data_IF_314981842630
#
_entry.id   IF_314981842630
#
_cell.length_a   1.000
_cell.length_b   1.000
_cell.length_c   1.000
_cell.angle_alpha   90.00
_cell.angle_beta   90.00
_cell.angle_gamma   90.00
#
_symmetry.space_group_name_H-M   'P 1'
#
loop_
_entity.id
_entity.type
_entity.pdbx_description
1 polymer ?
#
# COMPACT_ATOMS: atom_id res chain seq x y z
N UNK A 1 -18.18 6.14 31.52
CA UNK A 1 -17.63 5.74 30.52
C UNK A 1 -16.76 4.69 30.47
N UNK A 2 -16.87 3.42 30.39
CA UNK A 2 -15.78 2.49 30.63
C UNK A 2 -14.73 2.25 29.96
N UNK A 3 -13.47 2.61 29.83
CA UNK A 3 -12.10 2.53 29.32
C UNK A 3 -12.21 1.54 28.68
N UNK A 4 -11.99 1.56 27.10
CA UNK A 4 -11.73 0.47 26.53
C UNK A 4 -10.29 -0.05 26.67
N UNK A 5 -9.83 -1.17 27.20
CA UNK A 5 -8.61 -1.65 27.30
C UNK A 5 -7.95 -1.47 26.47
N UNK A 6 -6.40 -0.65 26.17
CA UNK A 6 -5.51 0.27 25.56
C UNK A 6 -4.74 -1.12 25.17
N UNK A 7 -4.46 -1.21 23.88
CA UNK A 7 -4.12 -2.21 22.74
C UNK A 7 -2.57 -1.79 23.28
N UNK A 8 -1.72 -2.20 24.38
CA UNK A 8 -0.93 -2.14 25.19
C UNK A 8 0.51 -2.57 24.08
N UNK A 9 0.29 -4.13 23.97
CA UNK A 9 1.18 -4.38 22.80
C UNK A 9 1.26 -4.14 21.46
N UNK A 10 0.22 -3.55 21.16
CA UNK A 10 0.30 -3.18 19.64
C UNK A 10 1.22 -1.69 19.77
N UNK A 11 0.57 -0.59 20.62
CA UNK A 11 1.41 0.61 20.97
C UNK A 11 2.74 0.46 20.99
N UNK A 12 3.00 -0.98 21.82
CA UNK A 12 4.84 -0.81 22.08
C UNK A 12 5.30 -1.51 20.44
N UNK A 13 4.52 -1.98 20.10
CA UNK A 13 4.97 -2.80 18.46
C UNK A 13 5.18 -1.51 17.30
N UNK A 14 4.50 -0.42 17.98
CA UNK A 14 4.48 0.78 17.16
C UNK A 14 5.66 1.55 17.67
N UNK A 15 5.66 1.41 18.79
CA UNK A 15 6.92 2.31 19.70
C UNK A 15 8.51 1.93 19.05
N UNK A 16 8.36 0.57 19.12
CA UNK A 16 9.77 -0.40 18.85
C UNK A 16 10.11 0.34 16.85
N UNK A 17 8.75 -0.31 16.22
CA UNK A 17 9.23 0.40 14.62
C UNK A 17 9.72 1.97 14.64
N UNK A 18 9.04 2.77 15.41
CA UNK A 18 9.10 4.05 15.07
C UNK A 18 10.47 4.59 16.07
N UNK A 19 11.31 3.96 16.62
CA UNK A 19 12.65 4.10 17.34
C UNK A 19 13.48 3.69 16.45
N UNK A 20 12.96 2.18 15.86
CA UNK A 20 14.05 1.89 14.88
C UNK A 20 14.02 2.53 13.38
N UNK A 21 13.32 3.65 12.70
CA UNK A 21 13.02 4.46 11.86
C UNK A 21 13.61 5.80 12.48
N UNK A 22 13.31 6.04 13.67
CA UNK A 22 14.60 7.17 14.34
C UNK A 22 16.39 6.49 14.41
N UNK A 23 16.68 5.76 14.48
CA UNK A 23 17.82 5.42 14.82
C UNK A 23 17.94 4.94 13.27
N UNK A 24 17.37 4.74 12.31
CA UNK A 24 17.82 4.92 10.84
C UNK A 24 18.03 6.69 10.03
N UNK A 25 17.02 7.03 10.99
CA UNK A 25 17.60 8.50 10.45
C UNK A 25 18.33 9.17 10.97
N UNK A 26 18.97 8.70 12.28
CA UNK A 26 20.24 9.40 13.19
C UNK A 26 21.33 9.00 12.39
N UNK A 27 21.62 8.20 11.62
CA UNK A 27 22.41 7.15 11.27
C UNK A 27 22.79 7.65 10.28
N UNK A 28 21.42 7.78 9.52
CA UNK A 28 21.71 9.03 7.98
C UNK A 28 22.22 9.83 8.14
N UNK A 29 21.97 10.61 8.92
CA UNK A 29 22.14 12.11 9.36
C UNK A 29 23.64 12.02 9.62
N UNK A 30 24.25 11.14 10.78
CA UNK A 30 25.73 11.16 10.77
C UNK A 30 26.49 11.12 9.43
N UNK A 31 25.80 9.91 8.71
CA UNK A 31 26.91 9.77 7.26
C UNK A 31 26.62 10.65 6.47
N UNK A 32 25.66 11.45 6.28
CA UNK A 32 25.37 12.82 5.17
C UNK A 32 26.73 13.89 5.84
N UNK A 33 27.05 13.88 7.01
CA UNK A 33 27.62 14.66 7.76
C UNK A 33 29.18 14.37 7.47
N UNK A 34 29.37 13.13 8.30
CA UNK A 34 30.94 12.57 8.17
C UNK A 34 31.51 12.05 6.75
N UNK A 35 30.44 11.63 5.86
CA UNK A 35 30.92 10.61 4.45
C UNK A 35 30.73 11.56 3.07
N UNK A 36 31.77 12.25 2.56
CA UNK A 36 31.19 12.99 1.29
C UNK A 36 31.93 11.81 0.28
N UNK A 37 30.26 11.51 0.20
CA UNK A 37 30.21 10.55 -0.99
C UNK A 37 29.07 9.95 -1.33
N UNK A 38 28.79 9.88 -2.60
CA UNK A 38 27.07 9.50 -2.95
C UNK A 38 27.40 7.64 -3.13
N UNK A 39 27.97 7.10 -2.65
CA UNK A 39 28.04 5.88 -2.84
C UNK A 39 27.24 4.76 -2.22
N UNK A 40 26.28 5.15 -1.23
CA UNK A 40 25.58 4.93 -0.18
C UNK A 40 24.16 5.04 -0.20
N UNK A 41 23.89 6.26 -0.68
CA UNK A 41 22.60 7.14 -0.70
C UNK A 41 21.28 6.21 -0.76
N UNK A 42 21.33 4.92 -1.97
CA UNK A 42 20.46 4.08 -2.41
C UNK A 42 20.08 3.26 -1.10
N UNK A 43 21.30 2.66 -0.64
CA UNK A 43 21.05 1.50 0.42
C UNK A 43 20.31 2.05 1.80
N UNK A 44 20.47 3.51 2.23
CA UNK A 44 20.20 4.66 3.08
C UNK A 44 18.50 4.46 2.90
N UNK A 45 18.09 5.11 1.36
CA UNK A 45 16.89 6.07 1.12
C UNK A 45 15.63 4.55 0.93
N UNK A 46 16.83 2.92 1.05
CA UNK A 46 15.78 1.90 1.25
C UNK A 46 15.69 1.61 2.17
N UNK A 47 16.54 1.66 3.18
CA UNK A 47 16.23 1.13 4.62
C UNK A 47 15.13 2.10 5.07
N UNK A 48 14.96 3.46 4.95
CA UNK A 48 14.17 4.26 5.01
C UNK A 48 12.92 4.27 4.63
N UNK A 49 12.66 3.63 3.70
CA UNK A 49 11.46 3.74 2.64
C UNK A 49 10.71 2.41 3.50
N UNK A 50 11.66 1.31 3.65
CA UNK A 50 11.06 0.16 3.98
C UNK A 50 11.09 -0.12 5.93
N UNK A 51 11.55 0.99 6.14
CA UNK A 51 10.99 1.48 7.76
C UNK A 51 9.72 2.18 8.03
N UNK A 52 9.68 3.12 6.93
CA UNK A 52 8.31 3.77 7.17
C UNK A 52 7.06 3.12 6.33
N UNK A 53 7.39 1.73 5.68
CA UNK A 53 6.06 0.94 5.15
C UNK A 53 5.95 -0.14 5.92
N UNK A 54 7.06 -0.66 6.97
CA UNK A 54 6.68 -0.93 7.74
C UNK A 54 5.65 -0.64 9.79
N UNK A 55 6.05 0.85 9.40
CA UNK A 55 4.90 1.68 10.29
C UNK A 55 3.67 1.84 9.89
N UNK A 56 3.55 2.06 8.38
CA UNK A 56 2.55 2.31 7.68
C UNK A 56 1.41 0.66 7.86
N UNK A 57 2.28 -0.31 7.28
CA UNK A 57 1.54 -1.00 7.80
C UNK A 57 1.27 -1.60 9.11
N UNK A 58 1.74 -1.78 9.97
CA UNK A 58 1.69 -1.60 11.38
C UNK A 58 0.16 -0.53 11.72
N UNK A 59 0.41 0.70 11.16
CA UNK A 59 -0.63 1.58 11.18
C UNK A 59 -2.31 1.01 11.02
N UNK A 60 -2.25 0.44 9.97
CA UNK A 60 -3.32 -0.30 8.94
C UNK A 60 -3.45 -1.80 9.91
N UNK A 61 -2.96 -2.44 10.71
CA UNK A 61 -3.47 -3.76 11.14
C UNK A 61 -2.15 -4.01 12.33
N UNK A 62 -2.84 -4.74 13.46
CA UNK A 62 -2.19 -5.52 14.21
C UNK A 62 -1.36 -6.65 13.85
N UNK A 63 -1.68 -6.89 13.20
CA UNK A 63 -1.63 -8.61 12.66
C UNK A 63 -0.18 -7.97 11.38
N UNK A 64 0.93 -8.56 11.95
CA UNK A 64 1.93 -8.25 11.17
C UNK A 64 2.04 -8.64 9.50
N UNK A 65 1.49 -10.33 9.44
CA UNK A 65 1.11 -10.42 8.19
C UNK A 65 -0.10 -9.94 7.70
N UNK A 66 -1.10 -8.85 7.82
CA UNK A 66 -2.30 -8.54 7.53
C UNK A 66 -2.07 -8.32 5.56
N UNK A 67 -1.29 -7.18 5.64
CA UNK A 67 -1.27 -7.31 3.94
C UNK A 67 -0.53 -8.21 3.00
N UNK A 68 0.40 -8.90 3.66
CA UNK A 68 1.14 -10.27 2.97
C UNK A 68 -0.06 -11.01 3.09
N UNK A 69 -1.07 -11.36 3.63
CA UNK A 69 -1.98 -12.42 3.10
C UNK A 69 -3.09 -11.72 2.47
N UNK A 70 -3.54 -10.42 2.40
CA UNK A 70 -4.24 -9.79 1.23
C UNK A 70 -3.52 -10.46 0.08
N UNK A 71 -2.30 -9.78 -0.01
CA UNK A 71 -1.46 -10.10 -1.60
C UNK A 71 -1.40 -11.53 -2.11
N UNK A 72 -1.26 -12.61 -0.87
CA UNK A 72 -0.73 -13.64 -0.78
C UNK A 72 -2.40 -14.19 -1.39
N UNK A 73 -3.37 -14.12 -1.14
CA UNK A 73 -5.08 -14.72 -1.42
C UNK A 73 -5.74 -13.95 -2.95
N UNK A 74 -4.62 -12.65 -3.40
CA UNK A 74 -5.04 -12.09 -4.51
C UNK A 74 -4.18 -13.12 -5.88
N UNK A 75 -3.12 -12.99 -5.23
CA UNK A 75 -2.48 -13.97 -6.23
C UNK A 75 -3.13 -15.21 -6.40
N UNK A 76 -3.07 -16.03 -5.59
CA UNK A 76 -3.72 -17.16 -5.32
C UNK A 76 -5.37 -17.00 -6.48
N UNK A 77 -5.76 -15.95 -6.47
CA UNK A 77 -6.85 -16.01 -7.27
C UNK A 77 -6.23 -15.65 -8.70
N UNK A 78 -5.61 -14.83 -8.85
CA UNK A 78 -4.78 -14.60 -10.55
C UNK A 78 -4.42 -15.95 -10.76
N UNK A 79 -3.59 -16.47 -10.11
CA UNK A 79 -2.81 -17.61 -10.22
C UNK A 79 -4.18 -18.70 -10.99
N UNK A 80 -5.19 -19.02 -10.45
CA UNK A 80 -5.88 -20.06 -10.52
C UNK A 80 -7.19 -19.06 -11.77
N UNK A 81 -7.67 -18.51 -11.85
CA UNK A 81 -7.95 -17.72 -12.89
C UNK A 81 -7.11 -17.52 -14.50
N UNK A 82 -5.73 -17.55 -14.25
CA UNK A 82 -4.86 -17.56 -15.32
C UNK A 82 -4.80 -19.26 -15.46
N UNK A 83 -4.85 -20.22 -14.89
CA UNK A 83 -5.01 -21.51 -15.50
C UNK A 83 -6.07 -22.26 -15.93
N UNK A 84 -7.08 -21.58 -14.81
CA UNK A 84 -8.59 -22.16 -15.77
C UNK A 84 -8.67 -21.69 -16.99
N UNK A 85 -8.50 -20.02 -17.54
CA UNK A 85 -8.56 -19.41 -18.59
C UNK A 85 -7.37 -19.52 -19.84
N UNK A 86 -6.73 -20.52 -19.61
CA UNK A 86 -5.65 -20.92 -20.23
C UNK A 86 -5.91 -20.61 -22.25
N UNK A 87 -5.07 -19.77 -22.31
CA UNK A 87 -5.72 -19.35 -24.07
C UNK A 87 -5.21 -20.34 -25.07
N UNK A 88 -4.27 -21.20 -24.83
CA UNK A 88 -3.46 -22.31 -25.21
C UNK A 88 -3.90 -23.55 -24.43
N UNK A 89 -4.93 -24.04 -23.72
CA UNK A 89 -5.11 -25.21 -23.28
C UNK A 89 -5.98 -25.66 -24.67
N UNK A 90 -6.01 -26.97 -24.45
CA UNK A 90 -6.80 -27.87 -25.94
C UNK A 90 -7.79 -28.40 -26.04
N UNK A 91 -8.45 -27.29 -25.49
CA UNK A 91 -10.18 -27.33 -25.64
C UNK A 91 -10.60 -26.06 -26.12
N UNK A 92 -11.24 -25.81 -27.59
CA UNK A 92 -11.46 -25.20 -28.46
C UNK A 92 -12.70 -24.82 -28.17
N UNK A 93 -13.13 -23.86 -26.97
CA UNK A 93 -14.40 -23.11 -26.50
C UNK A 93 -14.01 -22.11 -27.39
N UNK A 94 -14.91 -21.98 -28.30
CA UNK A 94 -14.73 -20.43 -28.96
C UNK A 94 -15.55 -18.95 -28.63
N UNK A 95 -15.22 -18.96 -27.27
CA UNK A 95 -15.63 -17.84 -26.74
C UNK A 95 -14.31 -16.88 -25.80
N UNK A 96 -12.78 -17.65 -25.41
CA UNK A 96 -11.74 -17.54 -24.85
C UNK A 96 -11.12 -16.08 -25.10
N UNK A 97 -10.66 -15.92 -26.09
CA UNK A 97 -9.96 -14.55 -26.26
C UNK A 97 -10.84 -13.74 -26.00
N UNK A 98 -11.97 -13.45 -26.64
CA UNK A 98 -12.74 -11.93 -26.17
C UNK A 98 -13.67 -11.77 -25.02
N UNK A 99 -13.96 -13.29 -24.31
CA UNK A 99 -14.71 -13.28 -23.27
C UNK A 99 -13.38 -12.50 -21.88
N UNK A 100 -12.47 -12.73 -22.01
CA UNK A 100 -11.07 -12.27 -21.18
C UNK A 100 -10.93 -10.57 -21.87
N UNK A 101 -10.98 -10.32 -22.85
CA UNK A 101 -10.85 -8.67 -23.26
C UNK A 101 -12.29 -8.27 -22.68
N UNK A 102 -13.11 -8.66 -22.99
CA UNK A 102 -14.31 -8.07 -22.91
C UNK A 102 -15.30 -8.66 -21.92
N UNK A 103 -14.58 -8.85 -20.53
CA UNK A 103 -15.70 -9.28 -19.65
C UNK A 103 -17.12 -9.88 -19.48
N UNK A 104 -17.43 -10.74 -20.25
CA UNK A 104 -18.84 -11.15 -20.45
C UNK A 104 -18.80 -12.90 -20.10
N UNK A 105 -19.16 -12.37 -18.85
CA UNK A 105 -19.84 -13.64 -18.17
C UNK A 105 -19.05 -14.26 -16.94
N UNK A 106 -19.43 -13.94 -15.69
CA UNK A 106 -19.70 -14.95 -14.30
C UNK A 106 -19.02 -15.25 -13.96
N UNK A 107 -17.36 -14.74 -13.39
CA UNK A 107 -16.40 -14.93 -12.65
C UNK A 107 -16.22 -13.93 -11.52
N UNK A 108 -16.96 -14.29 -10.47
CA UNK A 108 -17.23 -13.26 -9.57
C UNK A 108 -16.07 -12.74 -8.63
N UNK A 109 -16.61 -11.04 -8.31
CA UNK A 109 -15.36 -10.05 -7.96
C UNK A 109 -14.09 -10.63 -7.42
N UNK A 110 -12.78 -10.02 -7.55
CA UNK A 110 -12.24 -9.87 -6.62
C UNK A 110 -12.21 -10.02 -5.76
N UNK A 111 -11.10 -11.34 -4.66
CA UNK A 111 -11.35 -11.02 -3.15
C UNK A 111 -11.18 -9.62 -2.33
N UNK A 112 -12.32 -9.45 -1.52
CA UNK A 112 -12.04 -7.52 -0.92
C UNK A 112 -10.88 -7.31 -0.36
N UNK A 113 -10.44 -6.15 -1.06
CA UNK A 113 -9.41 -5.67 -0.39
C UNK A 113 -9.36 -4.70 0.88
N UNK A 114 -8.85 -4.70 2.10
CA UNK A 114 -9.51 -4.10 3.17
C UNK A 114 -7.90 -2.85 3.53
N UNK A 115 -8.37 -1.61 3.62
CA UNK A 115 -7.25 -0.89 3.74
C UNK A 115 -6.48 -1.02 5.49
N UNK A 116 -7.89 -1.15 6.11
CA UNK A 116 -7.54 -1.62 7.77
C UNK A 116 -7.62 -2.87 8.44
N UNK A 117 -7.26 -3.41 8.93
CA UNK A 117 -7.73 -4.67 9.49
C UNK A 117 -9.25 -4.03 10.70
N UNK A 118 -10.59 -4.83 10.26
CA UNK A 118 -11.17 -4.55 11.53
C UNK A 118 -11.21 -4.80 13.12
N UNK A 119 -9.84 -5.52 13.35
CA UNK A 119 -9.56 -5.42 14.81
C UNK A 119 -8.83 -4.31 14.64
N UNK A 120 -8.10 -3.24 14.15
CA UNK A 120 -7.60 -2.10 14.41
C UNK A 120 -8.31 -1.37 15.56
N UNK A 121 -8.05 -0.95 16.54
CA UNK A 121 -8.39 -0.22 17.37
C UNK A 121 -7.83 1.48 17.49
N UNK A 122 -6.73 1.40 16.83
CA UNK A 122 -5.97 3.02 16.86
C UNK A 122 -6.54 3.82 16.66
N UNK A 123 -7.80 3.77 15.61
CA UNK A 123 -8.36 5.00 14.52
C UNK A 123 -9.39 5.27 16.27
N UNK A 124 -10.10 4.80 17.45
CA UNK A 124 -10.82 4.65 17.66
C UNK A 124 -10.31 5.10 19.66
N UNK A 125 -8.94 4.79 19.21
CA UNK A 125 -8.35 5.51 20.66
C UNK A 125 -8.14 7.06 21.02
N UNK A 126 -8.44 7.44 21.84
CA UNK A 126 -8.25 9.24 22.25
C UNK A 126 -6.80 9.00 23.47
N UNK A 127 -6.52 9.78 23.75
CA UNK A 127 -5.20 10.17 24.33
C UNK A 127 -5.70 11.13 25.40
N UNK A 128 -6.21 10.86 26.24
CA UNK A 128 -6.60 12.14 26.89
C UNK A 128 -5.39 12.05 28.66
N UNK A 129 -5.21 13.14 28.96
CA UNK A 129 -4.14 13.31 30.48
C UNK A 129 -5.20 13.11 31.57
N UNK A 130 -4.67 11.60 32.14
CA UNK A 130 -5.62 11.75 33.40
C UNK A 130 -5.12 12.32 34.67
N UNK A 131 -3.74 12.93 34.61
CA UNK A 131 -3.87 13.93 35.98
C UNK A 131 -3.65 15.25 35.23
N UNK A 132 -4.24 16.04 36.89
CA UNK A 132 -3.81 17.53 36.34
C UNK A 132 -2.51 17.75 35.87
N UNK A 133 -2.51 18.86 35.00
CA UNK A 133 -1.30 18.93 34.07
C UNK A 133 -0.67 20.33 34.97
N UNK A 134 0.85 20.62 35.43
CA UNK A 134 0.91 21.99 35.79
C UNK A 134 0.80 23.00 34.48
N UNK A 135 0.30 24.20 35.00
CA UNK A 135 0.62 25.05 33.78
C UNK A 135 1.86 25.54 33.52
N UNK A 136 2.67 25.19 33.33
CA UNK A 136 4.03 25.60 33.06
C UNK A 136 4.30 24.24 32.07
N UNK A 137 3.71 23.20 32.03
CA UNK A 137 3.91 22.01 31.25
C UNK A 137 2.61 22.52 30.10
N UNK A 138 1.72 23.24 30.17
CA UNK A 138 0.84 23.00 28.94
C UNK A 138 1.34 23.08 27.79
N UNK A 139 1.99 24.30 27.52
CA UNK A 139 2.41 24.63 26.11
C UNK A 139 3.02 23.65 25.87
N UNK A 140 3.38 22.67 26.57
CA UNK A 140 4.85 21.63 25.71
C UNK A 140 4.20 20.14 25.53
N UNK A 141 2.87 19.96 26.33
CA UNK A 141 2.20 18.98 25.87
C UNK A 141 0.87 19.42 24.56
N UNK A 142 0.98 20.36 24.77
CA UNK A 142 0.03 20.73 23.32
C UNK A 142 1.01 21.29 22.52
N UNK A 143 2.25 20.81 22.46
CA UNK A 143 2.88 20.60 21.03
C UNK A 143 3.47 19.30 20.89
N UNK A 144 3.58 18.69 22.18
CA UNK A 144 3.51 16.80 22.02
C UNK A 144 2.36 15.98 21.13
N UNK A 145 0.86 16.51 21.93
CA UNK A 145 0.01 16.19 21.24
C UNK A 145 -0.87 16.63 20.13
N UNK A 146 -0.01 17.54 19.46
CA UNK A 146 -0.28 18.65 18.16
C UNK A 146 -0.54 17.27 16.90
N UNK A 147 -1.61 17.26 16.34
CA UNK A 147 -2.25 16.47 15.06
C UNK A 147 -2.12 17.06 13.92
N UNK A 148 -1.71 18.27 14.66
CA UNK A 148 -1.93 19.42 13.04
C UNK A 148 -0.61 19.29 12.22
N UNK A 149 -1.13 18.52 11.20
CA UNK A 149 0.51 18.81 10.18
C UNK A 149 0.82 20.49 9.70
N UNK A 150 2.45 19.53 9.40
CA UNK A 150 3.29 20.55 9.28
C UNK A 150 2.81 21.55 8.30
N UNK A 151 3.36 22.77 8.49
CA UNK A 151 3.17 24.26 7.44
C UNK A 151 3.47 23.78 6.08
N UNK A 152 4.41 23.48 5.59
CA UNK A 152 5.02 23.16 4.13
C UNK A 152 4.08 22.09 3.89
N UNK A 153 3.69 20.91 4.29
CA UNK A 153 2.74 19.93 3.89
C UNK A 153 1.05 20.37 3.92
N UNK A 154 0.88 21.31 4.75
CA UNK A 154 -0.68 21.66 4.88
C UNK A 154 -0.66 22.71 3.51
N UNK A 155 0.38 23.31 3.07
CA UNK A 155 0.10 24.48 2.00
C UNK A 155 -0.01 23.69 0.69
N UNK A 156 1.13 22.29 1.40
CA UNK A 156 1.10 21.79 -0.65
C UNK A 156 0.02 21.01 -0.36
N UNK A 157 -0.85 20.80 0.33
CA UNK A 157 -2.03 19.77 0.46
C UNK A 157 -3.49 20.70 -0.12
N UNK A 158 -3.09 21.94 -0.05
CA UNK A 158 -4.15 23.22 -0.38
C UNK A 158 -3.80 23.22 -1.63
N UNK A 159 -2.34 23.65 -2.27
CA UNK A 159 -2.25 23.90 -3.95
C UNK A 159 -2.32 22.74 -4.64
N UNK A 160 -2.47 21.55 -4.26
CA UNK A 160 -2.99 20.44 -4.72
C UNK A 160 -4.94 20.59 -5.00
N UNK A 161 -4.93 20.34 -4.05
CA UNK A 161 -6.63 20.59 -4.05
C UNK A 161 -7.23 21.68 -4.94
N UNK A 162 -6.30 22.75 -4.86
CA UNK A 162 -6.56 23.89 -5.57
C UNK A 162 -7.03 23.77 -7.04
N UNK A 163 -5.57 22.52 -7.44
CA UNK A 163 -5.24 22.85 -9.02
C UNK A 163 -6.33 21.82 -9.01
N UNK A 164 -6.52 20.69 -8.18
CA UNK A 164 -7.70 19.24 -8.67
C UNK A 164 -9.31 20.66 -9.25
N UNK A 165 -9.75 20.88 -8.18
CA UNK A 165 -11.30 21.81 -8.20
C UNK A 165 -10.53 23.08 -9.39
N UNK A 166 -9.70 23.77 -9.45
CA UNK A 166 -9.68 24.84 -11.15
C UNK A 166 -9.94 23.84 -12.37
N UNK A 167 -9.42 22.45 -12.29
CA UNK A 167 -9.14 21.44 -13.25
C UNK A 167 -10.90 21.27 -13.81
N UNK A 168 -11.75 21.04 -12.32
CA UNK A 168 -12.64 20.55 -12.20
C UNK A 168 -14.05 21.10 -11.59
N UNK A 169 -13.89 22.25 -12.13
CA UNK A 169 -15.10 23.66 -11.74
C UNK A 169 -16.69 22.73 -11.19
N UNK A 170 -16.86 21.68 -11.51
CA UNK A 170 -18.38 21.45 -11.41
C UNK A 170 -17.95 19.91 -10.54
N UNK A 171 -18.43 20.60 -9.28
CA UNK A 171 -18.03 18.91 -8.28
C UNK A 171 -19.50 17.75 -8.54
N UNK A 172 -18.71 16.59 -9.26
CA UNK A 172 -19.88 15.52 -9.45
C UNK A 172 -19.56 14.48 -8.49
N UNK A 173 -19.76 14.30 -7.09
CA UNK A 173 -19.15 13.17 -6.38
C UNK A 173 -19.68 12.13 -7.50
N UNK A 174 -20.65 11.77 -7.72
CA UNK A 174 -21.04 10.69 -8.85
C UNK A 174 -20.25 10.14 -10.17
N UNK A 175 -19.83 11.25 -10.19
CA UNK A 175 -18.67 11.47 -11.55
C UNK A 175 -17.61 11.10 -10.90
N UNK A 176 -17.01 11.60 -9.88
CA UNK A 176 -15.86 10.96 -9.50
C UNK A 176 -15.83 9.74 -9.02
N UNK A 177 -16.93 9.40 -8.15
CA UNK A 177 -16.74 8.01 -8.62
C UNK A 177 -16.87 6.96 -9.40
N UNK A 178 -17.48 7.47 -10.65
CA UNK A 178 -17.50 6.62 -11.56
C UNK A 178 -16.21 6.09 -12.14
N UNK A 179 -15.19 7.66 -12.45
CA UNK A 179 -13.76 7.55 -12.66
C UNK A 179 -12.83 6.90 -11.61
N UNK A 180 -13.42 6.56 -10.94
CA UNK A 180 -11.83 6.07 -9.73
C UNK A 180 -13.00 4.51 -9.92
N UNK A 181 -13.78 4.20 -10.21
CA UNK A 181 -14.36 2.62 -10.84
C UNK A 181 -13.41 2.80 -11.84
N UNK A 182 -13.55 3.28 -12.88
CA UNK A 182 -13.05 3.19 -14.36
C UNK A 182 -11.50 3.07 -14.44
N UNK A 183 -10.55 3.50 -13.13
CA UNK A 183 -9.27 3.75 -13.07
C UNK A 183 -8.81 2.50 -12.66
N UNK A 184 -10.19 1.99 -11.43
CA UNK A 184 -9.30 0.68 -11.14
C UNK A 184 -9.62 -0.47 -11.83
N UNK A 185 -10.96 -0.48 -12.60
CA UNK A 185 -11.30 -1.66 -13.58
C UNK A 185 -10.07 -1.73 -14.54
N UNK A 186 -9.68 -0.91 -15.16
CA UNK A 186 -8.26 -0.60 -16.26
C UNK A 186 -7.10 -1.11 -15.55
N UNK A 187 -6.41 -0.72 -14.21
CA UNK A 187 -5.68 -1.44 -13.77
C UNK A 187 -5.69 -2.77 -12.85
N UNK A 188 -6.94 -3.60 -12.83
CA UNK A 188 -7.30 -4.84 -12.71
C UNK A 188 -6.83 -5.54 -13.97
N UNK A 189 -7.43 -4.78 -15.46
CA UNK A 189 -7.39 -5.32 -16.68
C UNK A 189 -5.80 -5.57 -16.74
N UNK A 190 -5.00 -4.30 -16.90
CA UNK A 190 -3.44 -4.39 -17.22
C UNK A 190 -3.28 -5.84 -16.36
N UNK A 191 -3.16 -5.81 -14.77
CA UNK A 191 -2.94 -6.81 -13.82
C UNK A 191 -3.47 -8.26 -14.28
N UNK A 192 -4.61 -8.54 -14.58
CA UNK A 192 -5.05 -9.82 -14.76
C UNK A 192 -4.24 -10.07 -16.46
N UNK A 193 -4.30 -8.87 -17.02
CA UNK A 193 -3.29 -9.88 -18.63
C UNK A 193 -2.24 -9.49 -18.32
N UNK A 194 -1.39 -9.14 -17.34
CA UNK A 194 -0.07 -9.42 -16.94
C UNK A 194 0.06 -10.56 -16.59
N UNK A 195 -0.84 -11.32 -15.45
CA UNK A 195 -0.94 -12.33 -15.41
C UNK A 195 -1.26 -13.90 -16.07
N UNK A 196 -1.87 -13.53 -17.03
CA UNK A 196 -2.31 -14.03 -17.95
C UNK A 196 -1.10 -14.74 -18.87
N UNK A 197 -0.62 -13.49 -19.30
CA UNK A 197 0.89 -13.67 -20.21
C UNK A 197 2.26 -14.02 -19.17
N UNK A 198 2.21 -13.93 -18.45
CA UNK A 198 3.08 -14.40 -17.36
C UNK A 198 3.31 -16.22 -17.79
N UNK A 199 1.99 -16.88 -17.31
CA UNK A 199 1.19 -18.15 -16.65
C UNK A 199 0.72 -18.41 -18.37
N UNK A 200 0.90 -17.76 -19.45
CA UNK A 200 0.25 -18.91 -20.92
C UNK A 200 1.68 -19.49 -20.83
N UNK A 201 1.47 -21.01 -21.26
CA UNK A 201 2.57 -21.17 -22.06
C UNK A 201 2.09 -21.22 -23.55
N UNK A 202 3.88 -21.32 -23.89
CA UNK A 202 3.57 -20.91 -25.94
C UNK A 202 2.92 -22.20 -26.61
N UNK A 203 3.51 -22.33 -27.79
CA UNK A 203 2.87 -23.18 -28.99
C UNK A 203 3.59 -24.59 -28.51
N UNK A 204 4.47 -25.11 -27.87
CA UNK A 204 5.71 -25.89 -27.50
C UNK A 204 4.98 -26.38 -25.82
N UNK A 205 3.81 -25.81 -25.06
CA UNK A 205 4.07 -26.21 -23.99
C UNK A 205 4.70 -25.49 -22.96
N UNK A 206 5.74 -24.54 -22.89
CA UNK A 206 6.68 -23.83 -22.47
C UNK A 206 5.89 -22.35 -21.50
N UNK A 207 6.05 -22.06 -20.30
CA UNK A 207 6.14 -21.05 -19.84
C UNK A 207 7.11 -20.22 -20.32
N UNK A 208 6.96 -18.71 -19.95
CA UNK A 208 7.54 -17.59 -20.47
C UNK A 208 8.32 -17.59 -19.28
N UNK A 209 10.03 -17.94 -19.32
CA UNK A 209 10.59 -17.27 -17.95
C UNK A 209 11.89 -16.34 -18.39
N UNK A 210 11.45 -14.94 -17.74
CA UNK A 210 12.40 -14.11 -17.69
C UNK A 210 13.83 -14.56 -17.46
N UNK A 211 14.26 -15.10 -16.45
CA UNK A 211 15.06 -15.44 -16.56
C UNK A 211 16.33 -15.85 -17.64
N UNK A 212 15.66 -16.79 -18.34
CA UNK A 212 16.45 -17.32 -19.88
C UNK A 212 16.47 -16.33 -20.86
N UNK A 213 15.97 -15.21 -20.61
CA UNK A 213 16.51 -13.80 -21.71
C UNK A 213 17.91 -13.39 -21.43
N UNK A 214 18.50 -13.40 -19.90
CA UNK A 214 19.23 -13.16 -19.88
C UNK A 214 20.75 -14.51 -20.53
N UNK A 215 21.00 -14.31 -21.64
CA UNK A 215 22.03 -15.19 -22.28
C UNK A 215 23.46 -14.43 -21.63
N UNK A 216 23.84 -14.87 -21.09
CA UNK A 216 25.00 -14.46 -20.20
C UNK A 216 26.23 -14.10 -21.69
N UNK A 217 26.30 -12.74 -21.66
CA UNK A 217 27.12 -11.86 -22.39
C UNK A 217 28.33 -12.54 -22.08
N UNK A 218 29.05 -13.10 -22.85
CA UNK A 218 30.41 -13.96 -22.89
C UNK A 218 31.25 -12.19 -22.95
#
# INVERSE_FOLDING_TARGET
>A
MASAAAPLNYLLTLYQRYDSLRNSIALLREQTLNTPGIEDWYTHYSNLLSHTFSIASALQSATPHFLAAQIATLNEFLEAEALDANLFGDEPSAGGASSLLYGSGSMSGLPPVHDTDKDNTLNVLAVHPSLPIPDSKLNWLGTLLRTVPEIEVSAEEARMVAIYDKKRPEYDEEALSMQIRAHDEKSLRALRSWYHLLHAPDSAGDTYDFATRIVDEE
#
